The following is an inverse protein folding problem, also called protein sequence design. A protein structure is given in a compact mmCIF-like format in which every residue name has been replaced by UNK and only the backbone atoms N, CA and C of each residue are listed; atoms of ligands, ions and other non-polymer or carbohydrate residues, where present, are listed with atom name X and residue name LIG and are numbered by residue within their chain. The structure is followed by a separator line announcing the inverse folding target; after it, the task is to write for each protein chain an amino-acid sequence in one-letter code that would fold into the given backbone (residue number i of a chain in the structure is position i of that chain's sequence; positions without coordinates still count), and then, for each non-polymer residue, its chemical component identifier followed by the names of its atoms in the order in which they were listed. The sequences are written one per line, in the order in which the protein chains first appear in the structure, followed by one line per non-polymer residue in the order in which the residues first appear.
data_IF_288014880420
#
_entry.id   IF_288014880420
#
_cell.length_a   1.000
_cell.length_b   1.000
_cell.length_c   1.000
_cell.angle_alpha   90.00
_cell.angle_beta   90.00
_cell.angle_gamma   90.00
#
_symmetry.space_group_name_H-M   'P 1'
#
loop_
_entity.id
_entity.type
_entity.pdbx_description
1 polymer ?
#
# COMPACT_ATOMS: atom_id res chain seq x y z
N UNK A 1 3.23 2.10 21.35
CA UNK A 1 2.05 2.51 20.64
C UNK A 1 1.66 3.66 20.28
N UNK A 2 2.76 4.99 20.36
CA UNK A 2 2.69 6.61 19.80
C UNK A 2 3.61 6.67 18.62
N UNK A 3 4.18 5.38 17.98
CA UNK A 3 5.05 5.86 16.19
C UNK A 3 4.16 5.23 15.55
N UNK A 4 4.32 6.19 14.42
CA UNK A 4 3.88 6.30 13.53
C UNK A 4 4.11 4.92 12.43
N UNK A 5 3.16 4.13 11.89
CA UNK A 5 3.73 2.77 11.33
C UNK A 5 4.80 3.72 10.14
N UNK A 6 5.57 2.65 9.77
CA UNK A 6 5.98 2.77 8.53
C UNK A 6 5.17 3.04 6.89
N UNK A 7 5.28 4.20 6.35
CA UNK A 7 4.10 4.11 5.47
C UNK A 7 4.54 3.44 4.04
N UNK A 8 5.09 2.38 4.08
CA UNK A 8 5.15 1.58 2.94
C UNK A 8 5.66 -0.07 2.98
N UNK A 9 6.00 -0.70 3.93
CA UNK A 9 6.50 -1.80 4.29
C UNK A 9 5.46 -2.97 4.98
N UNK A 10 5.63 -1.89 5.46
CA UNK A 10 4.95 -2.87 6.63
C UNK A 10 3.25 -3.62 7.00
N UNK A 11 2.66 -2.66 6.63
CA UNK A 11 1.62 -2.96 6.19
C UNK A 11 1.11 -3.37 5.03
N UNK A 12 1.77 -3.49 4.14
CA UNK A 12 1.95 -4.04 3.18
C UNK A 12 1.68 -5.20 2.92
N UNK A 13 2.86 -5.42 3.42
CA UNK A 13 3.11 -7.54 3.66
C UNK A 13 2.77 -8.43 4.65
N UNK A 14 1.91 -7.53 5.64
CA UNK A 14 1.15 -8.23 6.42
C UNK A 14 -0.70 -8.37 6.21
N UNK A 15 -0.56 -6.83 4.82
CA UNK A 15 -1.86 -7.04 4.68
C UNK A 15 -2.08 -8.40 3.06
N UNK A 16 -1.08 -8.43 2.57
CA UNK A 16 -0.67 -9.83 1.49
C UNK A 16 -0.78 -10.99 2.18
N UNK A 17 -0.30 -11.05 3.24
CA UNK A 17 -0.43 -12.64 4.13
C UNK A 17 -2.32 -12.71 4.48
N UNK A 18 -2.61 -11.64 4.80
CA UNK A 18 -3.96 -12.01 5.09
C UNK A 18 -5.11 -12.05 4.22
N UNK A 19 -4.75 -11.23 2.48
CA UNK A 19 -4.74 -11.61 1.37
C UNK A 19 -5.33 -12.99 1.16
N UNK A 20 -3.55 -13.58 1.40
CA UNK A 20 -3.27 -14.71 0.80
C UNK A 20 -4.21 -15.86 2.09
N UNK A 21 -3.99 -15.92 3.24
CA UNK A 21 -4.86 -16.70 4.15
C UNK A 21 -6.43 -16.56 3.60
N UNK A 22 -6.90 -15.39 3.64
CA UNK A 22 -7.86 -15.15 2.76
C UNK A 22 -8.82 -16.65 1.79
N UNK A 23 -7.62 -16.54 0.98
CA UNK A 23 -7.65 -17.04 -0.47
C UNK A 23 -7.75 -18.59 -0.19
N UNK A 24 -6.91 -19.21 0.75
CA UNK A 24 -6.59 -20.22 1.23
C UNK A 24 -7.52 -21.22 1.86
N UNK A 25 -8.67 -20.12 3.34
CA UNK A 25 -9.75 -20.63 3.54
C UNK A 25 -10.49 -20.72 2.36
N UNK A 26 -10.94 -19.59 1.61
CA UNK A 26 -11.96 -19.71 0.45
C UNK A 26 -11.67 -20.51 -0.44
N UNK A 27 -10.51 -20.95 -0.42
CA UNK A 27 -10.29 -22.19 -2.08
C UNK A 27 -10.45 -23.20 -0.82
N UNK A 28 -10.22 -23.64 0.59
CA UNK A 28 -10.77 -25.28 1.34
C UNK A 28 -9.90 -25.62 0.73
N UNK A 29 -8.33 -25.63 0.28
CA UNK A 29 -7.53 -27.02 -0.28
C UNK A 29 -6.29 -26.30 -0.31
N UNK A 30 -5.43 -26.61 -0.85
CA UNK A 30 -3.97 -26.23 -0.83
C UNK A 30 -3.21 -26.25 -2.01
N UNK A 31 -4.58 -26.58 -3.10
CA UNK A 31 -4.25 -26.50 -4.58
C UNK A 31 -3.86 -24.93 -5.03
N UNK A 32 -2.44 -24.92 -5.70
CA UNK A 32 -2.10 -23.74 -5.74
C UNK A 32 -2.93 -22.93 -6.49
N UNK A 33 -3.24 -23.64 -7.95
CA UNK A 33 -4.14 -22.90 -9.03
C UNK A 33 -5.16 -22.64 -8.46
N UNK A 34 -6.13 -22.94 -7.28
CA UNK A 34 -7.30 -22.43 -7.01
C UNK A 34 -7.13 -21.32 -6.26
N UNK A 35 -6.03 -21.45 -5.73
CA UNK A 35 -5.87 -20.38 -4.46
C UNK A 35 -5.54 -19.36 -5.50
N UNK A 36 -4.40 -19.41 -6.47
CA UNK A 36 -4.21 -18.38 -7.13
C UNK A 36 -5.57 -17.65 -8.01
N UNK A 37 -6.32 -18.80 -8.27
CA UNK A 37 -7.82 -18.31 -9.09
C UNK A 37 -8.62 -17.40 -8.19
N UNK A 38 -8.63 -17.46 -6.57
CA UNK A 38 -9.46 -16.78 -6.03
C UNK A 38 -8.84 -15.25 -5.37
N UNK A 39 -7.37 -15.68 -5.83
CA UNK A 39 -6.86 -14.56 -5.23
C UNK A 39 -6.63 -13.28 -6.42
N UNK A 40 -7.02 -13.73 -7.77
CA UNK A 40 -7.08 -12.87 -9.02
C UNK A 40 -8.40 -12.25 -9.33
N UNK A 41 -9.39 -12.84 -8.41
CA UNK A 41 -10.84 -12.53 -8.76
C UNK A 41 -11.98 -11.68 -7.49
N UNK A 42 -11.04 -12.44 -6.27
CA UNK A 42 -11.83 -12.31 -4.88
C UNK A 42 -11.29 -10.86 -4.35
N UNK A 43 -12.09 -10.04 -3.51
CA UNK A 43 -11.53 -8.69 -2.87
C UNK A 43 -11.83 -9.07 -1.29
N UNK A 44 -10.57 -9.11 -0.68
CA UNK A 44 -10.73 -9.00 0.78
C UNK A 44 -10.42 -7.79 1.71
N UNK A 45 -11.53 -7.98 3.10
CA UNK A 45 -10.60 -6.63 3.78
C UNK A 45 -9.72 -7.20 4.64
N UNK A 46 -8.40 -6.33 4.67
CA UNK A 46 -7.19 -6.75 5.18
C UNK A 46 -6.78 -5.10 5.90
N UNK A 47 -5.75 -5.59 7.05
CA UNK A 47 -5.22 -3.78 7.39
C UNK A 47 -5.61 -2.63 6.73
N UNK A 48 -5.10 -3.10 5.78
CA UNK A 48 -4.65 -2.11 4.43
C UNK A 48 -5.77 -1.77 3.56
N UNK A 49 -7.15 -2.17 4.66
CA UNK A 49 -8.30 -1.62 3.80
C UNK A 49 -8.06 -2.49 2.98
N UNK A 50 -9.39 -2.69 2.05
CA UNK A 50 -9.78 -3.66 1.01
C UNK A 50 -8.69 -3.81 -0.02
N UNK A 51 -8.37 -4.92 -0.56
CA UNK A 51 -7.31 -5.98 -0.73
C UNK A 51 -7.31 -6.55 -2.34
N UNK A 52 -7.09 -6.43 -3.37
CA UNK A 52 -7.59 -7.11 -4.76
C UNK A 52 -6.40 -6.40 -5.90
N UNK A 53 -6.82 -7.30 -7.10
CA UNK A 53 -6.49 -6.71 -8.30
C UNK A 53 -7.10 -6.50 -9.33
N UNK A 54 -6.52 -5.70 -10.30
CA UNK A 54 -7.22 -5.58 -11.32
C UNK A 54 -7.47 -6.33 -12.71
N UNK A 55 -8.12 -6.09 -13.26
CA UNK A 55 -8.72 -7.09 -14.79
C UNK A 55 -6.92 -7.52 -15.25
N UNK A 56 -6.39 -6.73 -15.01
CA UNK A 56 -4.90 -7.24 -15.63
C UNK A 56 -4.01 -8.05 -14.73
N UNK A 57 -4.28 -8.13 -13.34
CA UNK A 57 -3.73 -8.93 -12.31
C UNK A 57 -2.65 -7.72 -11.81
N UNK A 58 -2.74 -6.15 -11.91
CA UNK A 58 -2.12 -5.15 -11.10
C UNK A 58 -3.04 -4.94 -9.88
N UNK A 59 -1.51 -5.11 -9.25
CA UNK A 59 -1.74 -4.39 -7.33
C UNK A 59 -2.18 -2.77 -7.51
N UNK A 60 -3.86 -2.61 -7.08
CA UNK A 60 -4.16 -1.34 -7.31
C UNK A 60 -3.96 -0.65 -5.82
N UNK A 61 -4.13 -1.05 -4.83
CA UNK A 61 -4.22 -0.53 -3.21
C UNK A 61 -2.97 0.28 -3.02
N UNK A 62 -2.01 0.13 -3.57
CA UNK A 62 -1.10 1.63 -3.20
C UNK A 62 -1.63 2.66 -3.06
N UNK A 63 -1.66 3.62 -2.62
CA UNK A 63 -1.45 5.15 -2.52
C UNK A 63 -0.54 5.72 -3.50
N UNK A 64 0.52 5.38 -3.79
CA UNK A 64 0.76 6.54 -4.75
C UNK A 64 2.58 5.89 -4.39
N UNK A 65 3.28 6.18 -5.87
CA UNK A 65 4.86 5.48 -6.22
C UNK A 65 5.89 6.70 -5.66
N UNK A 66 5.25 8.02 -5.93
CA UNK A 66 6.20 8.92 -5.59
C UNK A 66 5.70 9.74 -4.19
N UNK A 67 6.53 9.77 -2.89
CA UNK A 67 6.00 10.54 -2.06
C UNK A 67 7.40 11.86 -1.76
N UNK A 68 6.78 12.40 -0.71
CA UNK A 68 7.91 13.98 -0.33
C UNK A 68 7.48 14.15 1.16
N UNK A 69 8.26 13.53 2.10
CA UNK A 69 8.15 14.53 3.58
C UNK A 69 8.20 16.16 3.22
N UNK A 70 6.52 16.11 3.93
CA UNK A 70 6.07 17.65 4.35
C UNK A 70 5.64 17.85 5.61
N UNK A 71 6.06 19.05 6.52
CA UNK A 71 5.78 19.01 7.83
C UNK A 71 5.25 18.68 8.66
N UNK A 72 6.58 17.23 8.40
CA UNK A 72 6.95 16.20 9.06
C UNK A 72 5.54 14.61 8.63
N UNK A 73 5.37 14.83 8.50
CA UNK A 73 4.21 14.03 7.52
C UNK A 73 4.71 13.37 6.36
N UNK A 74 4.76 11.61 5.87
CA UNK A 74 5.10 11.53 4.05
C UNK A 74 3.82 11.77 3.55
N UNK A 75 3.63 13.23 2.46
CA UNK A 75 2.59 12.83 1.81
C UNK A 75 3.02 12.37 0.18
N UNK A 76 2.18 11.40 -0.34
CA UNK A 76 1.93 11.20 -1.39
C UNK A 76 1.69 12.50 -2.62
N UNK A 77 2.59 12.72 -4.01
CA UNK A 77 2.52 13.60 -4.42
C UNK A 77 2.58 13.49 -5.53
N UNK A 78 2.09 11.72 -6.13
CA UNK A 78 2.02 11.25 -7.41
C UNK A 78 0.92 12.07 -8.35
N UNK A 79 0.90 12.16 -9.75
CA UNK A 79 -0.08 12.58 -10.59
C UNK A 79 -1.35 11.54 -10.38
N UNK A 80 -2.68 12.31 -9.60
CA UNK A 80 -3.99 11.76 -10.15
C UNK A 80 -4.66 11.64 -8.79
N UNK A 81 -5.78 10.84 -8.43
CA UNK A 81 -6.63 11.08 -7.36
C UNK A 81 -6.55 10.59 -6.07
N UNK A 82 -5.30 9.98 -6.04
CA UNK A 82 -5.11 9.48 -4.85
C UNK A 82 -3.73 10.27 -4.47
N UNK A 83 -3.35 11.24 -4.42
CA UNK A 83 -2.79 12.82 -4.34
C UNK A 83 -3.19 13.64 -2.73
N UNK A 84 -2.05 13.44 -2.36
CA UNK A 84 -2.64 13.58 -0.81
C UNK A 84 -2.03 15.82 -0.50
N UNK A 85 -1.09 15.72 -1.56
CA UNK A 85 -0.18 16.80 -1.21
C UNK A 85 -0.33 17.38 -2.82
N UNK A 86 -0.05 18.49 -3.29
CA UNK A 86 0.87 18.84 -4.55
C UNK A 86 2.60 19.07 -4.11
N UNK A 87 3.52 18.96 -4.97
CA UNK A 87 5.14 18.71 -4.49
C UNK A 87 5.24 20.10 -4.30
N UNK A 88 6.40 20.26 -3.06
CA UNK A 88 6.89 21.31 -3.22
C UNK A 88 8.21 21.66 -4.22
N UNK A 89 7.90 22.40 -4.74
CA UNK A 89 9.32 23.18 -5.87
C UNK A 89 9.14 24.47 -5.89
N UNK A 90 10.57 25.03 -5.93
CA UNK A 90 11.46 24.56 -5.64
C UNK A 90 11.54 23.84 -4.15
N UNK A 91 12.81 22.64 -4.62
CA UNK A 91 13.34 22.11 -2.57
C UNK A 91 13.75 23.40 -2.45
N UNK A 92 13.03 23.33 -0.85
CA UNK A 92 13.60 23.99 0.21
C UNK A 92 14.97 23.61 0.41
N UNK A 93 16.04 24.30 1.00
CA UNK A 93 16.80 24.63 1.12
C UNK A 93 17.43 23.53 2.14
N UNK A 94 18.33 22.76 2.25
CA UNK A 94 18.64 22.37 3.56
C UNK A 94 18.79 22.38 5.11
N UNK A 95 18.05 22.02 6.11
CA UNK A 95 18.42 22.38 7.37
C UNK A 95 19.68 22.94 7.80
N UNK A 96 20.09 23.86 7.86
CA UNK A 96 21.42 24.24 8.24
C UNK A 96 21.88 23.49 9.88
N UNK A 97 22.70 22.73 9.92
CA UNK A 97 23.17 21.41 11.05
C UNK A 97 23.27 22.39 12.27
N UNK A 98 22.60 22.46 13.22
CA UNK A 98 22.49 22.67 14.38
C UNK A 98 24.13 22.68 15.05
N UNK A 99 24.65 23.81 15.68
CA UNK A 99 26.10 23.75 16.27
C UNK A 99 25.92 23.45 17.69
#
# INVERSE_FOLDING_TARGET
FKVEPDYWGGLYYWSSLQHFQQAIEKAGTLDQKKIRDIMAKERFDTALGPFWYDKNRYFVNHPGEIGQWQKGVFEVIDPGKKRTSPPLYPKPAWPKKKK
#
